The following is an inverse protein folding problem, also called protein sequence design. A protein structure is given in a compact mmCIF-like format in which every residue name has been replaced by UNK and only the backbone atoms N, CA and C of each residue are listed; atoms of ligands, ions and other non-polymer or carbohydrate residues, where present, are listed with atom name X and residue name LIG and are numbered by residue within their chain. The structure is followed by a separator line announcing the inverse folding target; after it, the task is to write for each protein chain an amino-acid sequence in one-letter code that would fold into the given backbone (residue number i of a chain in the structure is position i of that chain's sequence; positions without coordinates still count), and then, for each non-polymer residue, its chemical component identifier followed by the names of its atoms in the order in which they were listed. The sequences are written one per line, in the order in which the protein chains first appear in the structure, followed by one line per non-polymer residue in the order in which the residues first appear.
data_IF_314071521934
#
_entry.id   IF_314071521934
#
_cell.length_a   1.000
_cell.length_b   1.000
_cell.length_c   1.000
_cell.angle_alpha   90.00
_cell.angle_beta   90.00
_cell.angle_gamma   90.00
#
_symmetry.space_group_name_H-M   'P 1'
#
loop_
_entity.id
_entity.type
_entity.pdbx_description
1 polymer ?
#
# COMPACT_ATOMS: atom_id res chain seq x y z
N UNK A 1 -26.64 -22.99 -51.53
CA UNK A 1 -25.58 -22.69 -50.00
C UNK A 1 -26.44 -21.68 -49.22
N UNK A 2 -25.94 -22.19 -48.42
CA UNK A 2 -26.57 -21.60 -47.52
C UNK A 2 -25.52 -21.10 -46.66
N UNK A 3 -25.12 -19.88 -46.15
CA UNK A 3 -23.84 -19.42 -46.22
C UNK A 3 -24.19 -19.08 -44.39
N UNK A 4 -23.92 -20.06 -43.24
CA UNK A 4 -24.02 -19.81 -41.90
C UNK A 4 -23.05 -18.97 -41.78
N UNK A 5 -23.64 -17.82 -41.25
CA UNK A 5 -22.34 -16.75 -40.65
C UNK A 5 -22.60 -17.42 -39.20
N UNK A 6 -21.52 -17.87 -39.11
CA UNK A 6 -20.91 -17.97 -37.09
C UNK A 6 -20.73 -16.50 -36.83
N UNK A 7 -22.07 -15.80 -36.30
CA UNK A 7 -21.54 -14.66 -35.31
C UNK A 7 -20.39 -15.13 -34.00
N UNK A 8 -19.37 -14.89 -34.27
CA UNK A 8 -18.89 -15.04 -33.16
C UNK A 8 -19.28 -14.05 -32.15
N UNK A 9 -19.90 -14.43 -31.16
CA UNK A 9 -19.86 -13.46 -30.30
C UNK A 9 -18.68 -13.34 -29.31
N UNK A 10 -17.67 -12.46 -29.47
CA UNK A 10 -16.73 -12.05 -28.76
C UNK A 10 -17.23 -11.50 -27.43
N UNK A 11 -17.03 -12.51 -26.35
CA UNK A 11 -17.21 -12.33 -25.07
C UNK A 11 -16.26 -11.23 -24.96
N UNK A 12 -16.90 -10.15 -24.26
CA UNK A 12 -16.46 -8.87 -23.83
C UNK A 12 -16.16 -9.58 -22.40
N UNK A 13 -14.78 -9.92 -21.96
CA UNK A 13 -14.94 -10.37 -20.47
C UNK A 13 -14.55 -8.59 -20.26
N UNK A 14 -15.99 -8.27 -19.75
CA UNK A 14 -14.98 -7.27 -18.54
C UNK A 14 -14.76 -7.84 -17.47
N UNK A 15 -13.38 -8.10 -17.38
CA UNK A 15 -12.84 -8.19 -16.25
C UNK A 15 -13.36 -7.11 -15.45
N UNK A 16 -14.55 -7.38 -14.62
CA UNK A 16 -14.93 -6.44 -13.45
C UNK A 16 -13.50 -6.08 -13.21
N UNK A 17 -12.64 -4.80 -13.16
CA UNK A 17 -11.80 -4.48 -12.50
C UNK A 17 -12.42 -4.12 -10.51
N UNK A 18 -12.15 -5.58 -10.30
CA UNK A 18 -12.46 -5.63 -9.10
C UNK A 18 -11.12 -4.30 -8.52
N UNK A 19 -11.25 -2.67 -8.53
CA UNK A 19 -10.85 -1.64 -7.86
C UNK A 19 -9.96 -2.04 -7.16
N UNK A 20 -8.99 -2.87 -6.53
CA UNK A 20 -7.92 -2.73 -5.89
C UNK A 20 -7.88 -1.21 -5.29
N UNK A 21 -8.15 -1.01 -4.19
CA UNK A 21 -7.80 0.46 -3.58
C UNK A 21 -6.53 0.43 -3.75
N UNK A 22 -5.96 1.78 -4.34
CA UNK A 22 -4.84 2.35 -4.33
C UNK A 22 -4.29 2.19 -2.69
N UNK A 23 -2.76 1.91 -3.21
CA UNK A 23 -2.05 1.72 -1.76
C UNK A 23 -2.20 3.52 -0.60
N UNK A 24 -2.80 4.61 -1.74
CA UNK A 24 -2.86 6.09 -1.50
C UNK A 24 -4.39 5.72 -0.44
N UNK A 25 -5.34 5.33 -1.24
CA UNK A 25 -6.74 5.13 -0.46
C UNK A 25 -6.37 3.88 1.18
N UNK A 26 -5.66 3.17 0.43
CA UNK A 26 -5.48 2.26 1.89
C UNK A 26 -5.20 2.85 3.65
N UNK A 27 -3.68 3.88 2.99
CA UNK A 27 -3.41 5.07 3.95
C UNK A 27 -4.57 5.47 4.79
N UNK A 28 -5.64 5.86 3.94
CA UNK A 28 -6.21 7.25 4.40
C UNK A 28 -7.41 6.18 5.24
N UNK A 29 -7.76 5.21 4.38
CA UNK A 29 -8.39 4.64 5.54
C UNK A 29 -8.41 4.02 6.43
N UNK A 30 -6.95 2.99 6.40
CA UNK A 30 -6.39 2.58 7.57
C UNK A 30 -5.97 4.10 9.11
N UNK A 31 -6.22 5.08 8.78
CA UNK A 31 -6.38 6.21 9.79
C UNK A 31 -4.38 6.71 9.98
N UNK A 32 -3.36 6.51 8.40
CA UNK A 32 -2.06 6.38 8.81
C UNK A 32 -1.86 7.60 8.47
N UNK A 33 -3.29 8.15 7.68
CA UNK A 33 -2.79 10.00 7.48
C UNK A 33 -2.95 11.15 8.18
N UNK A 34 -3.20 10.43 9.67
CA UNK A 34 -3.26 11.16 11.02
C UNK A 34 -1.41 11.93 11.59
N UNK A 35 -1.26 10.87 11.29
CA UNK A 35 0.43 10.75 11.85
C UNK A 35 1.42 11.13 10.36
N UNK A 36 0.93 10.55 8.95
CA UNK A 36 2.11 10.60 8.31
C UNK A 36 1.38 11.65 6.79
N UNK A 37 2.60 11.94 6.08
CA UNK A 37 2.30 12.92 4.69
C UNK A 37 3.37 11.82 4.00
N UNK A 38 2.79 12.26 2.51
CA UNK A 38 3.73 11.60 1.44
C UNK A 38 5.37 12.49 1.34
N UNK A 39 5.01 13.73 1.62
CA UNK A 39 6.42 14.57 1.58
C UNK A 39 7.01 15.62 2.26
N UNK A 40 6.26 15.38 3.89
CA UNK A 40 6.63 16.12 4.83
C UNK A 40 6.14 15.09 6.45
N UNK A 41 7.08 15.39 7.13
CA UNK A 41 6.90 15.15 8.50
C UNK A 41 5.31 16.07 9.36
N UNK A 42 4.84 14.84 9.96
CA UNK A 42 3.68 15.57 10.71
C UNK A 42 4.11 15.00 12.19
N UNK A 43 3.70 13.80 12.33
CA UNK A 43 3.64 13.16 13.63
C UNK A 43 4.83 12.31 13.17
N UNK A 44 4.77 11.66 12.45
CA UNK A 44 5.67 10.69 12.09
C UNK A 44 6.23 10.95 10.59
N UNK A 45 7.37 10.01 10.04
CA UNK A 45 8.07 10.25 8.72
C UNK A 45 7.08 10.41 7.96
N UNK A 46 7.89 11.20 7.16
CA UNK A 46 7.11 11.14 5.10
C UNK A 46 7.34 10.21 4.53
N UNK A 47 6.42 9.72 4.17
CA UNK A 47 6.21 8.34 3.54
C UNK A 47 7.67 8.30 2.57
N UNK A 48 8.05 9.37 1.28
CA UNK A 48 9.02 9.53 1.11
C UNK A 48 10.30 9.64 1.94
N UNK A 49 10.48 9.78 3.10
CA UNK A 49 11.90 9.98 4.09
C UNK A 49 11.49 8.12 4.28
N UNK A 50 10.85 7.47 4.28
CA UNK A 50 10.55 6.18 4.39
C UNK A 50 11.58 5.71 3.76
N UNK A 51 10.62 5.51 2.39
CA UNK A 51 11.20 5.05 1.04
C UNK A 51 12.57 5.39 0.80
N UNK A 52 12.96 6.50 1.20
CA UNK A 52 14.77 6.74 1.06
C UNK A 52 15.83 6.05 1.97
N UNK A 53 15.13 6.07 3.24
CA UNK A 53 15.62 5.56 4.02
C UNK A 53 15.73 3.41 3.90
N UNK A 54 15.03 3.07 3.20
CA UNK A 54 15.07 1.44 3.32
C UNK A 54 15.21 0.95 1.57
N UNK A 55 15.36 2.46 0.72
CA UNK A 55 16.28 2.05 -0.57
C UNK A 55 17.39 0.70 -0.86
N UNK A 56 16.88 0.00 -1.62
CA UNK A 56 18.17 -1.19 -1.71
C UNK A 56 18.07 -2.04 -0.66
N UNK A 57 16.93 -1.64 0.20
CA UNK A 57 16.79 -3.14 1.37
C UNK A 57 15.89 -3.82 0.57
N UNK A 58 16.34 -5.41 0.23
CA UNK A 58 15.50 -6.34 -0.35
C UNK A 58 14.48 -7.04 0.73
N UNK A 59 14.94 -6.87 2.76
CA UNK A 59 14.22 -7.01 3.77
C UNK A 59 12.82 -6.00 3.55
N UNK A 60 12.90 -4.82 3.19
CA UNK A 60 12.25 -3.69 4.05
C UNK A 60 10.25 -3.73 4.01
N UNK A 61 9.85 -4.18 2.65
CA UNK A 61 8.67 -4.55 2.51
C UNK A 61 8.41 -5.65 3.78
N UNK A 62 8.82 -6.85 4.67
CA UNK A 62 8.63 -7.27 5.16
C UNK A 62 8.59 -6.46 6.77
N UNK A 63 10.07 -5.88 6.97
CA UNK A 63 10.21 -5.35 8.13
C UNK A 63 8.97 -4.07 8.50
N UNK A 64 8.47 -3.42 7.57
CA UNK A 64 7.27 -1.94 7.61
C UNK A 64 6.04 -2.54 7.57
N UNK A 65 5.95 -3.68 7.05
CA UNK A 65 4.60 -4.67 7.24
C UNK A 65 4.55 -5.20 9.15
N UNK A 66 5.59 -5.95 9.54
CA UNK A 66 5.85 -5.70 10.78
C UNK A 66 5.77 -4.98 12.11
N UNK A 67 6.27 -3.80 11.38
CA UNK A 67 6.46 -2.21 12.23
C UNK A 67 5.41 -1.55 11.93
N UNK A 68 4.08 -1.43 11.12
CA UNK A 68 2.88 -1.25 11.36
C UNK A 68 2.08 -2.37 11.89
N UNK A 69 1.85 -3.79 11.90
CA UNK A 69 1.03 -4.31 12.66
C UNK A 69 1.49 -3.97 14.11
N UNK A 70 2.62 -4.17 14.60
CA UNK A 70 2.98 -4.37 16.11
C UNK A 70 3.58 -2.82 16.60
N UNK A 71 3.63 -1.68 15.88
CA UNK A 71 3.86 -0.53 16.21
C UNK A 71 5.41 -0.56 16.83
N UNK A 72 6.25 0.44 16.98
CA UNK A 72 7.06 0.55 17.99
C UNK A 72 7.72 1.85 17.76
N UNK A 73 8.99 2.46 18.53
CA UNK A 73 9.78 3.38 18.41
C UNK A 73 11.30 3.39 18.06
N UNK A 74 11.27 4.52 17.74
CA UNK A 74 13.25 4.57 18.38
C UNK A 74 13.72 4.85 16.71
N UNK A 75 13.61 4.32 15.94
CA UNK A 75 13.98 3.94 14.31
C UNK A 75 13.66 5.77 13.97
N UNK A 76 12.57 6.67 14.11
CA UNK A 76 12.29 7.65 13.66
C UNK A 76 12.34 8.92 14.73
N UNK A 77 12.60 8.25 15.96
CA UNK A 77 12.64 9.04 17.10
C UNK A 77 11.79 9.02 18.38
N UNK A 78 11.35 9.44 19.33
CA UNK A 78 10.92 8.72 20.53
C UNK A 78 8.97 8.92 20.41
N UNK A 79 8.72 9.33 19.75
CA UNK A 79 7.12 9.05 19.45
C UNK A 79 6.72 7.49 18.98
N UNK A 80 5.92 6.78 19.57
CA UNK A 80 5.95 5.77 19.69
C UNK A 80 4.87 5.97 18.22
N UNK A 81 5.13 4.72 16.86
CA UNK A 81 3.95 4.39 16.18
C UNK A 81 2.53 3.16 17.30
N UNK A 82 1.19 3.66 17.19
CA UNK A 82 0.78 2.65 17.42
C UNK A 82 0.65 1.08 16.84
N UNK A 83 0.19 0.28 17.23
CA UNK A 83 0.00 -1.30 16.58
C UNK A 83 -1.35 -0.88 15.65
N UNK A 84 -1.04 -1.40 14.63
CA UNK A 84 -2.64 -1.84 13.43
C UNK A 84 -2.61 -3.44 13.17
N UNK A 85 -2.82 -4.39 14.42
CA UNK A 85 -3.22 -5.06 14.33
C UNK A 85 -4.57 -5.94 13.56
N UNK A 86 -5.41 -4.70 12.94
CA UNK A 86 -6.52 -5.13 11.86
C UNK A 86 -6.57 -4.87 10.80
N UNK A 87 -5.22 -4.45 10.01
CA UNK A 87 -4.79 -3.87 8.74
C UNK A 87 -4.70 -5.14 8.48
N UNK A 88 -5.84 -6.20 7.13
CA UNK A 88 -5.84 -7.30 6.61
C UNK A 88 -4.21 -7.42 5.54
N UNK A 89 -3.50 -8.85 5.69
CA UNK A 89 -2.14 -8.43 4.96
C UNK A 89 -1.84 -8.60 3.48
N UNK A 90 -3.01 -7.90 2.90
CA UNK A 90 -3.13 -7.85 1.13
C UNK A 90 -2.70 -6.31 1.32
N UNK A 91 -3.73 -6.02 1.90
CA UNK A 91 -3.89 -4.20 2.50
C UNK A 91 -2.91 -3.89 2.97
N UNK A 92 -1.73 -4.62 3.81
CA UNK A 92 -0.34 -4.29 3.97
C UNK A 92 0.80 -4.31 3.01
N UNK A 93 0.49 -5.50 2.01
CA UNK A 93 1.60 -5.30 1.34
C UNK A 93 1.10 -4.14 0.26
N UNK A 94 0.12 -3.83 0.01
CA UNK A 94 -0.32 -3.05 -1.00
C UNK A 94 0.13 -1.50 -0.60
N UNK A 95 -0.40 -1.14 0.64
CA UNK A 95 0.43 0.40 1.54
C UNK A 95 2.17 0.43 1.51
N UNK A 96 2.42 -0.83 2.16
CA UNK A 96 3.70 -1.00 1.60
C UNK A 96 4.40 -0.71 0.44
N UNK A 97 4.04 -1.19 -0.48
CA UNK A 97 4.61 -1.30 -2.02
C UNK A 97 3.89 0.33 -2.54
N UNK A 98 3.40 0.70 -2.06
CA UNK A 98 2.48 2.10 -2.05
C UNK A 98 4.18 3.24 -1.57
N UNK A 99 3.81 2.99 -0.50
CA UNK A 99 5.31 3.98 0.66
C UNK A 99 6.71 3.55 -0.04
N UNK A 100 7.38 2.45 -0.56
CA UNK A 100 8.60 2.09 -1.34
C UNK A 100 8.89 2.49 -2.16
N UNK A 101 7.50 3.18 -2.94
CA UNK A 101 7.74 3.21 -4.32
C UNK A 101 8.09 4.95 -4.51
N UNK A 102 7.60 5.41 -3.57
CA UNK A 102 8.03 7.16 -3.40
C UNK A 102 9.21 7.57 -3.87
N UNK A 103 9.45 8.69 -4.84
CA UNK A 103 10.80 9.13 -5.04
C UNK A 103 10.97 10.66 -4.10
#
# INVERSE_FOLDING_TARGET
MKIVAVVLAAGLLATGAVSAQSGEDLLKKSGCTACHANDKKVVGPAYKDVAAKYKGDAGAAAKLAEKVKKGGQGVWGPVPMPPNPAVADADMKTMVAYILALK
#
